data_IF_017673371878
#
_entry.id   IF_017673371878
#
_cell.length_a   1.000
_cell.length_b   1.000
_cell.length_c   1.000
_cell.angle_alpha   90.00
_cell.angle_beta   90.00
_cell.angle_gamma   90.00
#
_symmetry.space_group_name_H-M   'P 1'
#
loop_
_entity.id
_entity.type
_entity.pdbx_description
1 polymer ?
#
# COMPACT_ATOMS: atom_id res chain seq x y z
N UNK A 1 2.35 -25.68 -23.03
CA UNK A 1 3.29 -24.30 -22.53
C UNK A 1 1.45 -23.77 -22.39
N UNK A 2 1.32 -23.27 -20.98
CA UNK A 2 0.38 -23.08 -20.51
C UNK A 2 -0.13 -21.52 -20.46
N UNK A 3 0.92 -20.67 -21.05
CA UNK A 3 1.07 -19.18 -20.74
C UNK A 3 2.44 -18.50 -21.54
N UNK A 4 2.54 -17.75 -22.29
CA UNK A 4 3.36 -17.01 -23.12
C UNK A 4 4.23 -16.31 -22.05
N UNK A 5 5.69 -15.83 -22.52
CA UNK A 5 6.97 -15.10 -22.12
C UNK A 5 6.09 -14.10 -21.33
N UNK A 6 5.61 -13.34 -21.69
CA UNK A 6 4.70 -11.95 -21.74
C UNK A 6 3.58 -12.21 -20.07
N UNK A 7 2.75 -13.20 -20.78
CA UNK A 7 1.87 -13.37 -19.45
C UNK A 7 2.39 -13.62 -18.15
N UNK A 8 3.58 -14.50 -18.12
CA UNK A 8 4.51 -14.69 -17.07
C UNK A 8 4.89 -13.40 -16.25
N UNK A 9 5.86 -12.77 -17.50
CA UNK A 9 6.30 -11.66 -16.58
C UNK A 9 5.44 -10.40 -16.00
N UNK A 10 3.98 -10.37 -16.80
CA UNK A 10 2.85 -9.98 -16.70
C UNK A 10 2.44 -10.23 -15.12
N UNK A 11 1.96 -10.92 -15.09
CA UNK A 11 2.11 -12.11 -13.72
C UNK A 11 2.75 -11.82 -12.48
N UNK A 12 3.89 -11.54 -12.77
CA UNK A 12 5.22 -11.75 -12.01
C UNK A 12 4.87 -10.62 -11.57
N UNK A 13 5.38 -9.73 -12.22
CA UNK A 13 5.33 -7.64 -11.99
C UNK A 13 4.06 -7.49 -11.43
N UNK A 14 3.01 -8.20 -11.69
CA UNK A 14 1.96 -7.61 -10.72
C UNK A 14 1.60 -8.17 -9.43
N UNK A 15 2.42 -9.06 -8.94
CA UNK A 15 2.68 -9.64 -7.65
C UNK A 15 3.88 -9.89 -6.93
N UNK A 16 4.67 -9.42 -7.62
CA UNK A 16 6.14 -8.97 -6.89
C UNK A 16 5.88 -7.58 -5.61
N UNK A 17 6.38 -7.80 -4.86
CA UNK A 17 6.24 -6.68 -3.74
C UNK A 17 7.29 -6.11 -3.80
N UNK A 18 7.38 -4.89 -4.02
CA UNK A 18 8.59 -4.01 -4.14
C UNK A 18 8.42 -3.28 -2.61
N UNK A 19 8.25 -3.53 -1.59
CA UNK A 19 8.11 -2.73 -0.41
C UNK A 19 7.01 -1.46 -0.40
N UNK A 20 7.43 -0.87 0.81
CA UNK A 20 6.57 0.30 1.38
C UNK A 20 5.06 0.56 0.63
N UNK A 21 4.41 -0.96 0.86
CA UNK A 21 3.23 -1.08 0.60
C UNK A 21 2.76 -1.27 -1.05
N UNK A 22 4.06 -0.88 -1.86
CA UNK A 22 3.96 -1.43 -3.23
C UNK A 22 4.01 -2.64 -3.69
N UNK A 23 2.55 -3.35 -3.83
CA UNK A 23 2.86 -4.45 -4.42
C UNK A 23 2.26 -4.57 -5.37
N UNK A 24 3.21 -5.25 -6.53
CA UNK A 24 2.75 -4.80 -8.43
C UNK A 24 3.69 -3.47 -8.76
N UNK A 25 4.01 -3.91 -10.15
CA UNK A 25 4.41 -2.76 -10.58
C UNK A 25 3.57 -1.13 -10.69
N UNK A 26 2.25 -1.39 -11.11
CA UNK A 26 1.66 -0.51 -10.87
C UNK A 26 1.97 0.71 -9.73
N UNK A 27 1.39 0.02 -8.74
CA UNK A 27 1.33 0.50 -7.45
C UNK A 27 2.92 1.31 -7.12
N UNK A 28 3.89 0.47 -7.38
CA UNK A 28 5.44 0.29 -7.24
C UNK A 28 6.17 2.23 -7.60
N UNK A 29 5.09 2.29 -9.36
CA UNK A 29 5.04 3.37 -10.29
C UNK A 29 4.67 4.34 -9.38
N UNK A 30 3.33 4.57 -9.02
CA UNK A 30 3.20 5.73 -8.37
C UNK A 30 3.37 6.09 -7.36
N UNK A 31 4.12 4.81 -5.67
CA UNK A 31 4.87 4.66 -4.92
C UNK A 31 6.17 5.58 -5.11
N UNK A 32 6.75 5.24 -5.90
CA UNK A 32 7.99 5.60 -5.93
C UNK A 32 8.34 6.69 -7.09
N UNK A 33 7.27 6.67 -7.89
CA UNK A 33 7.52 8.03 -9.30
C UNK A 33 6.41 9.06 -9.38
N UNK A 34 5.36 8.50 -8.77
CA UNK A 34 4.17 9.34 -9.05
C UNK A 34 3.75 9.19 -10.00
N UNK A 35 4.12 8.19 -10.89
CA UNK A 35 3.32 8.19 -12.66
C UNK A 35 2.83 6.70 -12.58
N UNK A 36 1.79 6.53 -13.80
CA UNK A 36 1.80 5.02 -14.42
C UNK A 36 2.84 4.55 -15.36
N UNK A 37 2.61 2.67 -14.70
CA UNK A 37 3.35 2.70 -15.72
C UNK A 37 3.86 2.76 -16.98
N UNK A 38 3.08 3.23 -17.56
CA UNK A 38 3.41 4.07 -19.01
C UNK A 38 4.15 4.86 -19.40
N UNK A 39 3.97 5.53 -17.97
CA UNK A 39 5.11 7.07 -18.29
C UNK A 39 6.08 6.67 -17.26
N UNK A 40 6.66 5.43 -17.25
CA UNK A 40 8.26 5.15 -16.50
C UNK A 40 8.86 5.34 -17.28
N UNK A 41 10.21 6.30 -17.51
CA UNK A 41 11.31 6.41 -18.35
C UNK A 41 11.82 5.20 -18.04
N UNK A 42 13.29 5.10 -19.05
CA UNK A 42 14.11 3.89 -18.99
C UNK A 42 15.33 3.64 -17.65
N UNK A 43 15.47 4.43 -17.09
CA UNK A 43 16.09 4.60 -16.08
C UNK A 43 14.82 4.60 -14.71
N UNK A 44 13.96 5.00 -14.56
CA UNK A 44 12.74 4.56 -13.60
C UNK A 44 12.57 2.88 -13.95
N UNK A 45 12.15 3.04 -15.11
CA UNK A 45 11.81 1.13 -15.10
C UNK A 45 13.23 0.47 -14.72
N UNK A 46 14.01 0.58 -15.11
CA UNK A 46 15.51 0.22 -14.82
C UNK A 46 16.02 -0.10 -13.20
N UNK A 47 14.93 1.21 -12.54
CA UNK A 47 15.33 1.18 -10.93
C UNK A 47 14.17 -0.22 -10.62
N UNK A 48 13.14 -0.41 -10.67
CA UNK A 48 12.01 -1.09 -10.49
C UNK A 48 12.64 -2.44 -10.63
N UNK A 49 13.10 -2.78 -11.73
CA UNK A 49 13.61 -3.66 -12.12
C UNK A 49 14.80 -4.40 -11.55
N UNK A 50 15.68 -3.53 -11.02
CA UNK A 50 16.73 -4.04 -10.25
C UNK A 50 16.71 -4.16 -8.67
N UNK A 51 14.91 -3.41 -8.21
CA UNK A 51 14.52 -4.10 -6.72
C UNK A 51 14.33 -5.76 -6.95
N UNK A 52 13.26 -5.87 -8.13
CA UNK A 52 12.98 -7.51 -8.71
C UNK A 52 14.40 -8.46 -7.75
N UNK A 53 15.20 -8.69 -7.52
CA UNK A 53 16.70 -8.84 -7.46
C UNK A 53 16.63 -9.00 -5.36
N UNK A 54 16.64 -8.01 -5.03
CA UNK A 54 16.13 -7.96 -3.36
C UNK A 54 16.13 -6.04 -3.42
N UNK A 55 14.47 -6.89 -2.82
CA UNK A 55 13.71 -4.97 -2.83
C UNK A 55 14.10 -4.01 -1.50
N UNK A 56 14.78 -5.07 -0.45
CA UNK A 56 14.97 -4.71 0.86
C UNK A 56 16.73 -3.70 0.20
N UNK A 57 17.50 -4.58 -0.35
CA UNK A 57 19.01 -4.14 -0.63
C UNK A 57 19.12 -2.92 -1.60
N UNK A 58 18.45 -3.03 -2.59
CA UNK A 58 18.04 -2.12 -3.59
C UNK A 58 16.64 -1.20 -3.57
N UNK A 59 16.16 -0.48 -2.28
CA UNK A 59 15.48 -0.11 -2.24
C UNK A 59 15.75 1.60 -2.10
N UNK A 60 14.98 2.29 -3.39
CA UNK A 60 15.25 3.55 -3.64
C UNK A 60 15.18 4.74 -2.71
N UNK A 61 14.18 4.56 -1.66
CA UNK A 61 13.23 5.64 -0.62
C UNK A 61 14.28 5.62 0.46
N UNK A 62 14.85 4.37 0.43
CA UNK A 62 16.25 4.66 1.35
C UNK A 62 17.39 5.30 1.17
N UNK A 63 17.67 6.51 1.97
CA UNK A 63 19.06 6.89 1.54
C UNK A 63 19.88 6.43 1.43
N UNK A 64 20.15 5.68 3.18
CA UNK A 64 21.67 4.87 2.87
C UNK A 64 21.60 3.60 1.87
N UNK A 65 20.54 3.05 1.54
CA UNK A 65 20.76 2.45 -0.11
C UNK A 65 20.78 2.56 -0.99
N UNK A 66 20.62 4.38 -1.73
CA UNK A 66 20.22 4.63 -2.90
C UNK A 66 21.23 4.20 -3.47
N UNK A 67 22.64 4.38 -3.19
CA UNK A 67 23.39 4.55 -4.32
C UNK A 67 23.91 2.91 -4.50
N UNK A 68 23.25 1.87 -3.60
CA UNK A 68 23.57 -0.07 -4.34
C UNK A 68 22.68 0.15 -4.88
N UNK A 69 21.31 0.74 -4.39
CA UNK A 69 19.78 0.80 -5.66
C UNK A 69 20.31 1.70 -7.12
N UNK A 70 21.39 2.64 -7.71
CA UNK A 70 21.51 3.19 -8.48
C UNK A 70 22.61 2.27 -9.36
N UNK A 71 23.98 1.62 -8.62
CA UNK A 71 24.46 0.52 -9.16
C UNK A 71 23.88 -0.45 -10.16
N UNK A 72 22.76 -1.29 -9.26
CA UNK A 72 21.73 -2.32 -9.16
C UNK A 72 20.94 -1.92 -10.99
N UNK A 73 20.56 -0.25 -11.01
CA UNK A 73 19.79 0.26 -11.99
C UNK A 73 20.85 -0.03 -13.01
N UNK A 74 22.48 0.73 -12.65
CA UNK A 74 23.43 0.60 -14.02
C UNK A 74 23.69 -0.82 -14.23
N UNK A 75 23.86 -1.87 -13.50
CA UNK A 75 23.28 -3.45 -14.15
C UNK A 75 22.24 -3.40 -15.02
N UNK A 76 21.00 -3.17 -14.32
CA UNK A 76 20.45 -3.67 -15.40
C UNK A 76 20.35 -2.73 -16.64
N UNK A 77 20.38 -1.56 -16.87
CA UNK A 77 20.73 -0.82 -18.02
C UNK A 77 21.90 -1.16 -19.06
N UNK A 78 23.35 -1.32 -18.10
CA UNK A 78 24.18 -2.63 -19.29
C UNK A 78 23.32 -3.97 -20.08
N UNK A 79 22.54 -4.72 -19.00
CA UNK A 79 21.77 -5.57 -19.52
C UNK A 79 20.90 -5.17 -21.10
N UNK A 80 20.38 -3.98 -20.86
CA UNK A 80 19.28 -3.72 -22.07
C UNK A 80 20.23 -3.11 -22.75
N UNK A 81 21.61 -2.65 -23.12
CA UNK A 81 22.46 -2.44 -24.33
C UNK A 81 23.03 -4.04 -24.71
N UNK A 82 23.33 -5.10 -24.22
CA UNK A 82 23.44 -6.13 -24.56
C UNK A 82 22.48 -6.73 -25.48
N UNK A 83 20.69 -6.58 -24.66
CA UNK A 83 19.76 -6.90 -25.31
C UNK A 83 19.50 -5.96 -26.76
N UNK A 84 20.27 -5.35 -26.91
CA UNK A 84 20.38 -4.28 -27.94
C UNK A 84 18.58 -3.01 -27.77
N UNK A 85 18.09 -3.04 -27.33
CA UNK A 85 17.16 -1.95 -26.47
C UNK A 85 17.02 -0.71 -26.17
N UNK A 86 18.44 -0.39 -25.98
CA UNK A 86 19.23 0.75 -25.58
C UNK A 86 20.57 0.75 -26.45
N UNK A 87 21.32 2.19 -27.09
CA UNK A 87 22.74 2.37 -27.38
C UNK A 87 23.29 2.20 -26.44
N UNK A 88 24.70 2.25 -26.46
CA UNK A 88 26.22 2.24 -25.75
C UNK A 88 25.93 4.09 -25.09
N UNK A 89 25.53 4.70 -25.55
CA UNK A 89 25.54 6.06 -25.42
C UNK A 89 24.45 6.17 -24.64
N UNK A 90 22.80 5.86 -24.76
CA UNK A 90 22.37 6.24 -23.94
C UNK A 90 22.54 5.66 -23.10
N UNK A 91 22.70 4.43 -22.62
CA UNK A 91 23.33 4.11 -21.22
C UNK A 91 24.22 5.01 -20.82
N UNK A 92 25.11 5.38 -21.08
CA UNK A 92 26.32 5.90 -20.40
C UNK A 92 25.38 6.86 -20.00
N UNK A 93 25.16 8.02 -20.67
CA UNK A 93 23.97 9.61 -20.32
C UNK A 93 23.62 9.01 -18.92
N UNK A 94 22.20 7.60 -19.07
CA UNK A 94 21.58 7.59 -17.98
C UNK A 94 22.12 7.38 -16.82
N UNK A 95 23.29 6.71 -16.77
CA UNK A 95 24.36 6.15 -15.60
C UNK A 95 24.42 7.28 -14.92
N UNK A 96 24.75 8.61 -15.73
CA UNK A 96 25.35 8.99 -14.83
C UNK A 96 24.22 10.18 -13.72
N UNK A 97 22.53 9.90 -14.49
CA UNK A 97 21.94 10.45 -13.82
C UNK A 97 20.87 10.35 -12.17
N UNK A 98 20.77 10.79 -11.33
CA UNK A 98 20.53 10.42 -9.97
C UNK A 98 19.02 9.46 -9.76
N UNK A 99 19.02 8.63 -8.91
CA UNK A 99 17.53 8.37 -9.01
C UNK A 99 16.44 9.40 -8.15
N UNK A 100 15.93 9.73 -9.14
CA UNK A 100 15.18 11.14 -8.81
C UNK A 100 13.08 10.43 -8.11
N UNK A 101 13.16 10.70 -6.72
CA UNK A 101 11.61 9.82 -6.53
C UNK A 101 10.88 10.87 -6.64
N UNK A 102 9.58 10.72 -6.74
CA UNK A 102 8.53 11.43 -6.38
C UNK A 102 7.97 10.30 -5.51
N UNK A 103 8.49 10.51 -3.92
CA UNK A 103 7.80 9.11 -3.14
C UNK A 103 6.84 9.48 -2.28
N UNK A 104 5.47 8.98 -2.84
CA UNK A 104 4.57 8.69 -2.28
C UNK A 104 4.56 7.56 -1.23
N UNK A 105 4.08 7.36 -0.08
CA UNK A 105 4.46 6.12 0.80
C UNK A 105 2.63 6.15 0.85
N UNK A 106 1.97 5.06 0.09
CA UNK A 106 1.13 4.32 0.06
C UNK A 106 0.62 4.15 1.94
N UNK A 107 -0.18 4.80 2.87
CA UNK A 107 -0.14 4.43 3.82
C UNK A 107 -2.01 4.16 3.84
N UNK A 108 -2.64 3.55 4.87
CA UNK A 108 -3.72 3.03 4.94
C UNK A 108 -4.15 4.38 5.69
N UNK A 109 -4.02 5.30 5.63
CA UNK A 109 -3.93 7.07 5.89
C UNK A 109 -4.83 7.76 4.90
N UNK A 110 -3.83 6.99 3.57
CA UNK A 110 -4.32 8.08 2.31
C UNK A 110 -5.01 7.51 1.98
N UNK A 111 -5.66 8.49 0.93
CA UNK A 111 -6.73 8.20 0.24
C UNK A 111 -8.26 8.36 0.84
N UNK A 112 -9.47 8.23 0.01
CA UNK A 112 -11.12 8.66 0.51
C UNK A 112 -11.01 7.80 1.57
N UNK A 113 -11.64 8.87 2.66
CA UNK A 113 -12.17 7.93 3.69
C UNK A 113 -11.49 7.26 4.50
N UNK A 114 -10.16 7.51 5.10
CA UNK A 114 -9.33 6.49 5.82
C UNK A 114 -9.41 5.85 6.83
N UNK A 115 -10.54 6.76 8.11
CA UNK A 115 -11.08 6.15 8.83
C UNK A 115 -11.88 5.18 9.19
N UNK A 116 -13.02 5.37 8.37
CA UNK A 116 -13.94 4.10 7.35
C UNK A 116 -13.31 2.82 6.85
N UNK A 117 -12.74 3.05 6.05
CA UNK A 117 -11.32 2.06 5.38
C UNK A 117 -10.94 0.88 6.76
N UNK A 118 -10.47 1.90 7.69
CA UNK A 118 -9.41 1.28 8.88
C UNK A 118 -10.63 0.55 9.91
N UNK A 119 -12.18 0.96 10.24
CA UNK A 119 -12.85 0.39 10.72
C UNK A 119 -13.19 -0.63 10.12
N UNK A 120 -13.61 -0.56 8.58
CA UNK A 120 -13.81 -2.09 7.55
C UNK A 120 -13.03 -2.59 7.99
N UNK A 121 -12.01 -2.55 7.82
CA UNK A 121 -10.68 -3.65 8.10
C UNK A 121 -10.77 -4.19 9.23
N UNK A 122 -11.13 -3.80 10.61
CA UNK A 122 -10.74 -4.42 11.83
C UNK A 122 -12.81 -5.10 12.05
N UNK A 123 -13.31 -4.85 11.38
CA UNK A 123 -15.17 -5.32 11.40
C UNK A 123 -14.46 -6.45 10.98
N UNK A 124 -14.46 -6.46 9.52
CA UNK A 124 -14.18 -7.82 9.19
C UNK A 124 -13.25 -8.83 9.48
N UNK A 125 -11.97 -8.31 9.73
CA UNK A 125 -11.04 -8.89 10.39
C UNK A 125 -11.61 -9.50 12.13
N UNK A 126 -12.02 -8.71 12.95
CA UNK A 126 -12.72 -9.31 13.98
C UNK A 126 -12.80 -10.79 14.11
N UNK A 127 -12.00 -11.28 15.57
CA UNK A 127 -12.07 -12.77 15.77
C UNK A 127 -13.27 -12.75 16.52
N UNK A 128 -13.59 -14.46 16.90
CA UNK A 128 -14.89 -14.48 17.78
C UNK A 128 -14.12 -14.23 19.14
N UNK A 129 -15.18 -13.28 20.12
CA UNK A 129 -14.78 -12.87 21.27
C UNK A 129 -14.84 -14.15 22.08
N UNK A 130 -13.81 -14.43 22.56
CA UNK A 130 -13.32 -15.37 24.06
C UNK A 130 -13.04 -15.09 25.07
N UNK A 131 -13.66 -15.63 26.32
CA UNK A 131 -13.47 -14.34 27.24
C UNK A 131 -11.86 -14.65 28.25
N UNK A 132 -10.80 -15.69 27.69
CA UNK A 132 -9.59 -15.67 27.79
C UNK A 132 -8.91 -14.43 27.49
N UNK A 133 -9.41 -13.65 26.68
CA UNK A 133 -8.19 -12.91 25.84
C UNK A 133 -8.70 -11.40 26.44
N UNK A 134 -9.88 -11.46 27.61
CA UNK A 134 -10.55 -9.98 27.97
C UNK A 134 -9.41 -10.00 29.59
N UNK A 135 -9.43 -8.47 29.66
CA UNK A 135 -9.14 -8.67 31.31
C UNK A 135 -10.57 -8.15 32.21
N UNK A 136 -10.47 -8.63 33.43
CA UNK A 136 -11.47 -9.06 34.35
C UNK A 136 -12.11 -7.94 34.44
N UNK A 137 -11.85 -6.62 34.22
CA UNK A 137 -12.92 -5.26 34.16
C UNK A 137 -13.64 -5.68 32.67
N UNK A 138 -13.13 -5.84 31.45
CA UNK A 138 -13.88 -5.94 30.41
C UNK A 138 -14.76 -6.69 30.19
N UNK A 139 -14.31 -8.16 31.65
CA UNK A 139 -16.28 -8.80 31.54
C UNK A 139 -16.93 -8.74 32.32
N UNK A 140 -17.25 -7.52 32.83
CA UNK A 140 -18.23 -7.07 33.65
C UNK A 140 -19.67 -6.82 32.53
N UNK A 141 -20.42 -6.63 33.51
CA UNK A 141 -21.92 -6.48 32.50
C UNK A 141 -21.87 -5.36 32.09
N UNK A 142 -21.93 -5.87 30.44
CA UNK A 142 -21.95 -4.60 29.23
C UNK A 142 -20.13 -3.76 29.29
N UNK A 143 -19.36 -4.49 29.37
CA UNK A 143 -18.14 -4.50 29.46
C UNK A 143 -17.50 -5.07 27.75
N UNK A 144 -16.65 -4.54 27.27
CA UNK A 144 -16.21 -5.03 25.94
C UNK A 144 -16.89 -6.49 25.56
N UNK A 145 -15.71 -7.21 26.56
CA UNK A 145 -16.71 -8.51 25.95
C UNK A 145 -18.31 -8.66 25.88
N UNK A 146 -18.97 -8.19 26.37
CA UNK A 146 -19.98 -8.08 26.09
C UNK A 146 -21.15 -7.53 24.69
N UNK A 147 -19.90 -6.52 24.57
CA UNK A 147 -20.52 -5.74 22.83
C UNK A 147 -19.80 -6.24 22.18
N UNK A 148 -18.51 -7.30 22.27
CA UNK A 148 -17.84 -7.78 21.00
C UNK A 148 -18.67 -8.70 20.75
N UNK A 149 -19.14 -9.33 21.95
CA UNK A 149 -20.04 -10.78 21.70
C UNK A 149 -21.40 -10.50 21.13
N UNK A 150 -22.25 -9.39 21.36
CA UNK A 150 -23.26 -8.28 20.69
C UNK A 150 -23.06 -8.50 19.24
N UNK A 151 -21.62 -7.57 18.97
CA UNK A 151 -21.50 -7.41 17.49
C UNK A 151 -20.87 -8.52 16.66
N UNK A 152 -20.67 -9.78 17.30
CA UNK A 152 -20.43 -10.94 16.80
C UNK A 152 -21.52 -12.24 16.28
N UNK A 153 -22.43 -11.67 17.23
CA UNK A 153 -23.52 -12.42 16.87
C UNK A 153 -24.63 -11.81 16.01
N UNK A 154 -24.58 -10.17 16.00
CA UNK A 154 -25.47 -9.90 15.33
C UNK A 154 -25.36 -8.92 13.95
N UNK A 155 -23.86 -8.50 13.89
CA UNK A 155 -23.92 -7.67 12.98
C UNK A 155 -22.65 -8.68 11.96
N UNK A 156 -23.91 -9.24 10.59
CA UNK A 156 -22.92 -10.07 9.52
C UNK A 156 -21.51 -9.66 9.05
N UNK A 157 -21.11 -8.41 9.22
CA UNK A 157 -19.79 -8.12 8.96
C UNK A 157 -18.84 -8.40 9.83
N UNK A 158 -19.36 -8.45 11.46
CA UNK A 158 -18.37 -8.03 12.45
C UNK A 158 -17.83 -9.91 12.58
N UNK A 159 -16.42 -10.16 12.20
CA UNK A 159 -15.49 -11.40 11.90
C UNK A 159 -16.01 -12.18 10.48
N UNK A 160 -16.05 -11.68 9.56
CA UNK A 160 -17.09 -11.97 8.11
C UNK A 160 -15.93 -12.87 7.62
N UNK A 161 -14.28 -12.57 7.79
CA UNK A 161 -13.60 -13.53 7.11
C UNK A 161 -13.07 -14.70 7.88
N UNK A 162 -13.61 -14.99 9.50
CA UNK A 162 -13.76 -15.65 9.59
C UNK A 162 -14.97 -16.97 9.77
N UNK A 163 -16.22 -16.06 9.59
CA UNK A 163 -17.29 -16.38 9.28
C UNK A 163 -17.48 -17.50 8.09
N UNK A 164 -16.53 -16.79 7.27
CA UNK A 164 -16.60 -16.80 5.42
C UNK A 164 -15.70 -17.47 4.73
N UNK A 165 -14.86 -18.85 5.37
CA UNK A 165 -13.70 -19.49 4.75
C UNK A 165 -13.98 -19.38 2.98
N UNK A 166 -13.01 -19.41 2.27
CA UNK A 166 -13.00 -19.47 0.78
C UNK A 166 -12.83 -21.62 0.70
N UNK A 167 -13.36 -21.83 -0.96
CA UNK A 167 -13.94 -23.26 -0.78
C UNK A 167 -12.86 -24.31 -0.77
N UNK A 168 -11.48 -23.55 -0.70
CA UNK A 168 -10.55 -24.83 -0.07
C UNK A 168 -9.98 -24.47 1.43
N UNK A 169 -10.73 -24.01 2.12
CA UNK A 169 -10.70 -23.93 3.75
C UNK A 169 -9.61 -22.54 4.39
N UNK A 170 -9.15 -21.87 2.86
CA UNK A 170 -8.59 -20.64 3.82
C UNK A 170 -9.12 -19.48 4.05
N UNK A 171 -8.58 -18.47 4.72
CA UNK A 171 -9.26 -17.39 4.79
C UNK A 171 -9.03 -16.58 3.74
N UNK A 172 -9.72 -15.49 3.59
CA UNK A 172 -9.83 -14.33 2.62
C UNK A 172 -8.57 -13.13 3.30
N UNK A 173 -7.75 -12.83 2.36
CA UNK A 173 -7.03 -11.50 2.41
C UNK A 173 -7.66 -10.72 1.49
N UNK A 174 -7.70 -9.25 2.81
CA UNK A 174 -8.56 -8.19 2.42
C UNK A 174 -7.78 -6.75 1.46
N UNK A 175 -6.44 -7.45 1.32
CA UNK A 175 -5.46 -6.69 0.36
C UNK A 175 -5.04 -7.48 -0.62
N UNK A 176 -5.03 -8.66 -0.75
CA UNK A 176 -4.46 -9.61 -1.89
C UNK A 176 -5.47 -10.47 -2.74
N UNK A 177 -6.70 -10.54 -2.08
CA UNK A 177 -8.11 -11.67 -2.67
C UNK A 177 -8.90 -11.07 -3.85
N UNK A 178 -8.77 -9.53 -3.94
CA UNK A 178 -9.15 -8.79 -4.65
C UNK A 178 -11.16 -8.53 -4.38
N UNK A 179 -10.99 -8.03 -3.07
CA UNK A 179 -12.37 -8.41 -2.77
C UNK A 179 -13.06 -6.73 -2.71
N UNK A 180 -14.18 -7.17 -3.19
CA UNK A 180 -15.01 -5.97 -3.95
C UNK A 180 -15.76 -5.22 -2.83
N UNK A 181 -15.80 -3.97 -2.66
CA UNK A 181 -16.79 -3.98 -1.07
C UNK A 181 -17.57 -2.49 -1.71
N UNK A 182 -18.96 -2.86 -1.61
CA UNK A 182 -19.72 -1.64 -1.83
C UNK A 182 -20.29 -1.19 -1.05
N UNK A 183 -20.16 0.49 -0.79
CA UNK A 183 -20.25 1.20 0.56
C UNK A 183 -21.56 2.05 -0.58
N UNK A 184 -22.29 2.91 0.65
CA UNK A 184 -22.97 4.15 0.49
C UNK A 184 -22.72 5.71 0.50
N UNK A 185 -21.09 5.45 0.61
CA UNK A 185 -19.89 6.56 0.48
C UNK A 185 -20.20 6.97 -1.12
N UNK A 186 -20.58 8.40 -1.04
CA UNK A 186 -20.40 9.47 -2.05
C UNK A 186 -18.91 10.35 -1.86
N UNK A 187 -18.15 9.45 -2.93
CA UNK A 187 -16.74 9.86 -2.89
C UNK A 187 -16.60 11.51 -3.08
N UNK A 188 -17.36 12.28 -4.22
CA UNK A 188 -17.75 13.84 -4.22
C UNK A 188 -18.06 14.68 -2.67
N UNK A 189 -18.73 13.71 -1.98
CA UNK A 189 -19.14 14.52 -0.34
C UNK A 189 -18.13 14.49 0.38
N UNK A 190 -17.10 13.12 0.26
CA UNK A 190 -16.47 12.61 1.09
C UNK A 190 -15.24 13.31 0.83
N UNK A 191 -15.00 13.89 -0.43
CA UNK A 191 -13.53 15.05 -0.29
C UNK A 191 -13.78 16.24 0.12
N UNK A 192 -15.12 16.18 0.06
CA UNK A 192 -15.58 17.74 0.63
C UNK A 192 -15.67 18.02 2.01
N UNK A 193 -15.91 16.72 2.79
CA UNK A 193 -15.79 16.88 4.06
C UNK A 193 -14.38 16.74 4.74
N UNK A 194 -13.90 16.13 3.94
CA UNK A 194 -12.51 15.94 4.14
C UNK A 194 -11.70 17.22 4.23
N UNK A 195 -11.77 17.85 3.07
CA UNK A 195 -11.30 19.13 2.83
C UNK A 195 -11.91 20.23 3.91
N UNK A 196 -12.55 20.61 4.01
CA UNK A 196 -13.29 21.20 5.07
C UNK A 196 -12.71 20.74 6.18
N UNK A 197 -12.82 19.49 6.79
CA UNK A 197 -12.06 19.24 8.02
C UNK A 197 -10.61 19.70 8.38
N UNK A 198 -9.69 19.45 6.89
CA UNK A 198 -8.59 20.19 6.68
C UNK A 198 -8.25 21.89 6.76
N UNK A 199 -9.39 22.34 6.45
CA UNK A 199 -9.51 23.82 6.41
C UNK A 199 -9.82 23.94 7.95
N UNK A 200 -10.82 23.86 8.55
CA UNK A 200 -11.12 24.25 10.15
C UNK A 200 -10.27 23.82 10.99
N UNK A 201 -9.19 22.80 10.93
CA UNK A 201 -8.50 22.62 12.05
C UNK A 201 -7.09 23.03 11.68
N UNK A 202 -6.70 23.17 10.33
CA UNK A 202 -5.62 24.45 10.52
C UNK A 202 -5.82 25.28 10.80
N UNK A 203 -7.02 26.06 11.06
CA UNK A 203 -7.44 27.57 11.70
C UNK A 203 -7.09 27.13 12.84
N UNK A 204 -8.07 26.19 13.37
CA UNK A 204 -7.89 25.76 15.00
C UNK A 204 -6.76 25.49 15.14
N UNK A 205 -5.75 24.98 14.84
CA UNK A 205 -4.56 24.68 15.43
C UNK A 205 -3.48 26.19 15.67
N UNK A 206 -3.60 26.79 14.09
CA UNK A 206 -2.90 28.04 14.09
C UNK A 206 -3.57 29.22 15.64
N UNK A 207 -4.81 29.31 15.95
CA UNK A 207 -5.11 29.45 17.04
C UNK A 207 -5.04 29.23 18.10
N UNK A 208 -4.90 27.73 18.43
CA UNK A 208 -4.35 26.99 19.24
C UNK A 208 -2.76 26.96 19.79
N UNK A 209 -1.77 27.13 18.59
CA UNK A 209 -0.49 27.76 19.09
C UNK A 209 -0.16 29.05 19.71
N UNK A 210 -0.92 30.06 19.16
CA UNK A 210 -1.01 31.22 19.76
C UNK A 210 -1.51 31.23 20.99
N UNK A 211 -2.15 30.78 21.65
CA UNK A 211 -2.75 30.47 23.32
C UNK A 211 -1.12 30.06 23.67
N UNK A 212 -0.74 29.00 23.42
CA UNK A 212 0.17 28.37 24.17
C UNK A 212 1.21 29.40 23.84
N UNK A 213 1.31 30.26 25.73
CA UNK A 213 2.17 30.84 25.99
C UNK A 213 3.45 29.90 26.38
N UNK A 214 4.68 29.84 25.76
CA UNK A 214 5.94 28.92 26.70
C UNK A 214 6.59 29.98 27.47
#
# INVERSE_FOLDING_TARGET
KLYTKEEIITMYLNKFDFLNNAVGIETAARVYFGIEPSELNIEQAATLVGMCKNPSLYNPASARRRPKCQERRNVVLGQMVKAKHITQEECDSLRQLPIELDYHRVDHKLGIAPYFREYLRKTLQAKEPKRKNYASWQLKPYGQYYLDSLEWENNPLYGWIEKNPKADGSKYDIYHDGLKIYTTIDARMQRYAEKAVEEHFADMQAKFMKTLKY
#
